data_IF_143587796369
#
_entry.id   IF_143587796369
#
_cell.length_a   1.000
_cell.length_b   1.000
_cell.length_c   1.000
_cell.angle_alpha   90.00
_cell.angle_beta   90.00
_cell.angle_gamma   90.00
#
_symmetry.space_group_name_H-M   'P 1'
#
loop_
_entity.id
_entity.type
_entity.pdbx_description
1 polymer ?
#
# COMPACT_ATOMS: atom_id res chain seq x y z
N UNK A 1 -31.26 -35.11 31.95
CA UNK A 1 -31.09 -33.89 31.40
C UNK A 1 -29.51 -33.58 30.91
N UNK A 2 -29.02 -33.73 29.52
CA UNK A 2 -28.09 -33.73 29.00
C UNK A 2 -27.99 -32.05 29.40
N UNK A 3 -26.64 -31.68 29.75
CA UNK A 3 -26.63 -30.02 29.99
C UNK A 3 -26.15 -29.93 28.73
N UNK A 4 -26.45 -28.95 27.73
CA UNK A 4 -26.06 -28.39 26.65
C UNK A 4 -24.47 -27.66 26.70
N UNK A 5 -23.40 -28.55 26.26
CA UNK A 5 -22.83 -27.62 26.60
C UNK A 5 -22.50 -26.80 25.69
N UNK A 6 -22.04 -25.61 26.21
CA UNK A 6 -21.77 -24.03 25.90
C UNK A 6 -21.10 -23.92 24.30
N UNK A 7 -21.47 -23.59 22.94
CA UNK A 7 -20.24 -23.14 22.22
C UNK A 7 -19.30 -22.27 23.11
N UNK A 8 -18.04 -22.40 22.95
CA UNK A 8 -17.62 -21.14 23.20
C UNK A 8 -16.24 -20.60 22.29
N UNK A 9 -16.41 -19.20 21.84
CA UNK A 9 -15.52 -18.28 20.71
C UNK A 9 -14.61 -17.60 21.86
N UNK A 10 -13.73 -17.66 21.69
CA UNK A 10 -12.18 -16.95 21.83
C UNK A 10 -11.86 -15.87 20.30
N UNK A 11 -11.61 -14.95 20.40
CA UNK A 11 -10.75 -14.28 19.73
C UNK A 11 -9.39 -13.75 19.73
N UNK A 12 -8.94 -14.62 18.44
CA UNK A 12 -7.68 -14.33 18.64
C UNK A 12 -6.54 -12.79 17.96
N UNK A 13 -5.96 -12.01 18.72
CA UNK A 13 -5.20 -11.02 18.27
C UNK A 13 -4.04 -10.94 18.26
N UNK A 14 -3.18 -10.31 17.41
CA UNK A 14 -2.05 -10.31 17.14
C UNK A 14 -1.21 -9.04 16.39
N UNK A 15 0.04 -8.79 16.96
CA UNK A 15 0.31 -7.50 15.82
C UNK A 15 -0.51 -6.27 15.78
N UNK A 16 -0.47 -5.43 16.77
CA UNK A 16 -1.06 -4.72 16.59
C UNK A 16 -0.65 -3.32 16.40
N UNK A 17 0.88 -3.50 16.56
CA UNK A 17 2.10 -2.09 16.26
C UNK A 17 1.06 -0.80 16.30
N UNK A 18 0.93 -0.77 17.80
CA UNK A 18 0.27 0.95 18.16
C UNK A 18 -0.94 1.34 17.08
N UNK A 19 -1.50 0.53 16.21
CA UNK A 19 -2.55 0.76 15.72
C UNK A 19 -3.93 1.09 16.19
N UNK A 20 -4.12 1.80 16.99
CA UNK A 20 -5.36 1.81 18.05
C UNK A 20 -6.96 1.73 17.56
N UNK A 21 -6.61 2.55 15.96
CA UNK A 21 -7.83 2.28 15.58
C UNK A 21 -8.63 1.26 14.90
N UNK A 22 -6.98 0.43 14.33
CA UNK A 22 -7.36 -1.10 14.05
C UNK A 22 -7.71 -1.90 15.41
N UNK A 23 -7.66 -1.82 16.00
CA UNK A 23 -7.77 -2.49 17.70
C UNK A 23 -9.07 -2.30 17.76
N UNK A 24 -9.48 -1.04 17.79
CA UNK A 24 -10.74 -0.42 18.55
C UNK A 24 -11.81 -1.15 17.61
N UNK A 25 -11.89 -1.05 15.72
CA UNK A 25 -12.78 -1.47 15.37
C UNK A 25 -12.81 -2.93 15.17
N UNK A 26 -11.42 -4.11 15.77
CA UNK A 26 -11.74 -5.35 15.89
C UNK A 26 -12.64 -5.55 17.24
N UNK A 27 -11.99 -4.85 18.16
CA UNK A 27 -12.96 -4.74 19.82
C UNK A 27 -14.17 -4.82 19.38
N UNK A 28 -14.59 -4.06 18.81
CA UNK A 28 -16.31 -3.81 18.33
C UNK A 28 -16.90 -5.19 17.38
N UNK A 29 -15.87 -5.33 16.59
CA UNK A 29 -16.91 -6.59 15.83
C UNK A 29 -17.25 -7.42 16.67
N UNK A 30 -15.81 -7.79 17.65
CA UNK A 30 -15.44 -9.24 18.61
C UNK A 30 -17.34 -8.78 19.47
N UNK A 31 -17.52 -7.57 20.00
CA UNK A 31 -18.31 -7.15 21.06
C UNK A 31 -19.59 -7.31 19.96
N UNK A 32 -19.90 -6.53 19.00
CA UNK A 32 -20.99 -7.19 18.14
C UNK A 32 -21.42 -8.37 18.21
N UNK A 33 -20.28 -9.28 18.02
CA UNK A 33 -20.66 -10.94 18.07
C UNK A 33 -20.42 -11.74 19.73
N UNK A 34 -20.41 -10.59 20.51
CA UNK A 34 -20.55 -11.05 22.00
C UNK A 34 -19.91 -12.06 21.94
N UNK A 35 -18.44 -11.94 21.69
CA UNK A 35 -17.35 -12.87 21.76
C UNK A 35 -16.88 -12.28 23.28
N UNK A 36 -16.83 -12.84 24.33
CA UNK A 36 -16.36 -12.17 25.77
C UNK A 36 -14.74 -12.37 25.74
N UNK A 37 -14.38 -13.48 25.30
CA UNK A 37 -12.77 -14.01 25.76
C UNK A 37 -11.97 -13.60 24.26
N UNK A 38 -11.20 -12.58 24.91
CA UNK A 38 -9.81 -12.67 23.65
C UNK A 38 -8.61 -12.45 24.15
N UNK A 39 -7.77 -13.32 23.61
CA UNK A 39 -6.09 -13.69 23.57
C UNK A 39 -5.07 -12.57 22.77
N UNK A 40 -4.24 -12.06 23.27
CA UNK A 40 -3.61 -11.43 22.15
C UNK A 40 -1.57 -12.02 22.35
N UNK A 41 -1.67 -12.27 21.05
CA UNK A 41 -0.22 -12.97 20.82
C UNK A 41 1.07 -12.00 20.50
N UNK A 42 1.02 -10.99 21.53
CA UNK A 42 1.84 -9.77 21.19
C UNK A 42 2.28 -9.11 19.90
N UNK A 43 3.19 -8.46 20.11
CA UNK A 43 3.74 -6.84 18.73
C UNK A 43 2.71 -6.00 19.07
N UNK A 44 2.21 -5.41 20.78
CA UNK A 44 1.41 -4.26 20.66
C UNK A 44 2.00 -3.51 20.53
N UNK A 45 3.42 -2.92 20.02
CA UNK A 45 4.37 -1.88 19.98
C UNK A 45 4.75 -1.90 18.52
N UNK A 46 5.27 -0.96 18.08
CA UNK A 46 5.69 -0.85 16.76
C UNK A 46 5.51 0.61 15.96
N UNK A 47 5.28 0.63 14.76
CA UNK A 47 4.75 1.66 13.62
C UNK A 47 4.02 2.67 14.24
N UNK A 48 2.86 2.05 14.82
CA UNK A 48 1.85 3.53 14.86
C UNK A 48 1.96 3.83 16.27
N UNK A 49 1.39 5.41 16.11
CA UNK A 49 1.71 6.05 17.48
C UNK A 49 0.69 6.43 18.46
N UNK A 50 0.55 4.83 18.61
CA UNK A 50 -0.45 4.52 20.41
C UNK A 50 -0.29 4.18 20.78
N UNK A 51 1.37 3.69 21.47
CA UNK A 51 1.60 2.75 22.31
C UNK A 51 0.67 2.41 23.71
N UNK A 52 0.47 3.76 24.26
CA UNK A 52 -0.35 3.55 25.58
C UNK A 52 -1.51 3.16 25.71
N UNK A 53 -2.08 3.69 24.55
CA UNK A 53 -3.62 3.38 24.71
C UNK A 53 -3.89 2.11 24.00
N UNK A 54 -3.23 1.77 22.93
CA UNK A 54 -2.80 0.31 22.62
C UNK A 54 -2.69 -0.89 24.23
N UNK A 55 -2.12 -0.74 25.31
CA UNK A 55 -1.53 -1.43 26.17
C UNK A 55 -2.37 -1.64 27.35
N UNK A 56 -3.05 -0.20 27.09
CA UNK A 56 -3.99 0.05 28.47
C UNK A 56 -5.43 -0.74 28.09
N UNK A 57 -5.85 -0.46 26.89
CA UNK A 57 -7.13 -1.38 26.42
C UNK A 57 -6.80 -2.75 25.86
N UNK A 58 -5.66 -3.43 25.63
CA UNK A 58 -5.17 -4.47 25.61
C UNK A 58 -5.55 -5.23 27.22
N UNK A 59 -4.88 -4.31 28.40
CA UNK A 59 -4.38 -4.81 29.22
C UNK A 59 -6.11 -4.66 29.88
N UNK A 60 -7.34 -4.11 29.65
CA UNK A 60 -8.48 -4.03 30.10
C UNK A 60 -9.34 -5.36 29.65
N UNK A 61 -9.18 -5.25 28.17
CA UNK A 61 -10.14 -6.38 27.41
C UNK A 61 -9.25 -7.61 27.44
N UNK A 62 -8.29 -8.27 27.28
CA UNK A 62 -7.75 -9.28 26.73
C UNK A 62 -7.63 -10.38 28.12
N UNK A 63 -7.69 -11.14 28.03
CA UNK A 63 -8.07 -12.11 29.18
C UNK A 63 -6.54 -13.10 29.11
N UNK A 64 -5.48 -12.94 28.49
CA UNK A 64 -4.40 -13.27 27.83
C UNK A 64 -3.37 -12.67 27.07
N UNK A 65 -2.60 -12.34 27.49
CA UNK A 65 -1.44 -11.26 26.83
C UNK A 65 -0.03 -11.87 26.96
N UNK A 66 0.46 -11.79 25.93
CA UNK A 66 1.99 -12.98 25.82
C UNK A 66 2.41 -11.47 25.41
N UNK A 67 4.15 -11.32 25.45
CA UNK A 67 5.02 -10.34 25.08
C UNK A 67 5.26 -10.52 23.17
N UNK A 68 5.18 -9.63 22.83
CA UNK A 68 6.18 -10.16 20.91
C UNK A 68 7.26 -9.82 20.71
N UNK A 69 8.05 -10.00 19.57
CA UNK A 69 8.99 -9.63 19.62
C UNK A 69 9.53 -7.95 19.05
N UNK A 70 8.46 -6.97 18.80
CA UNK A 70 8.58 -5.95 18.88
C UNK A 70 8.93 -5.06 20.20
N UNK A 71 7.75 -5.65 21.05
CA UNK A 71 7.91 -5.54 22.64
C UNK A 71 9.10 -5.51 22.76
N UNK A 72 9.55 -6.57 23.22
CA UNK A 72 11.01 -6.92 23.78
C UNK A 72 11.90 -6.17 23.07
N UNK A 73 12.06 -5.68 21.50
CA UNK A 73 13.14 -4.52 20.95
C UNK A 73 12.43 -3.17 21.34
N UNK A 74 11.34 -3.09 22.06
CA UNK A 74 10.98 -1.66 22.43
C UNK A 74 11.89 -1.55 24.13
N UNK A 75 11.42 -2.79 25.24
CA UNK A 75 12.38 -2.62 25.95
C UNK A 75 13.44 -2.67 26.65
N UNK A 76 14.25 -3.73 24.93
CA UNK A 76 15.51 -3.32 25.11
C UNK A 76 16.69 -2.07 24.35
N UNK A 77 15.53 -1.24 23.82
CA UNK A 77 16.54 -0.30 23.37
C UNK A 77 16.87 0.57 23.93
N UNK A 78 17.07 1.44 24.47
CA UNK A 78 18.07 1.86 25.78
C UNK A 78 19.54 1.10 25.68
N UNK A 79 19.36 -0.28 26.08
CA UNK A 79 20.76 -1.21 25.56
C UNK A 79 20.92 -1.68 24.44
N UNK A 80 20.56 -1.18 23.41
CA UNK A 80 20.76 -1.80 21.96
C UNK A 80 20.90 -0.40 20.77
N UNK A 81 20.30 0.29 21.60
CA UNK A 81 20.85 1.72 20.59
C UNK A 81 21.80 2.16 19.81
N UNK A 82 22.97 1.98 20.19
CA UNK A 82 23.99 2.39 19.55
C UNK A 82 24.25 1.27 18.43
N UNK A 83 24.09 -0.19 18.97
CA UNK A 83 24.31 -1.32 17.86
C UNK A 83 22.98 -1.12 16.72
N UNK A 84 22.13 -0.83 17.35
CA UNK A 84 20.44 -0.52 16.20
C UNK A 84 20.41 0.63 15.38
N UNK A 85 21.43 1.88 15.79
CA UNK A 85 21.51 2.56 14.87
C UNK A 85 22.24 2.53 13.76
N UNK A 86 23.39 1.50 13.82
CA UNK A 86 24.16 0.91 12.53
C UNK A 86 23.84 -0.28 11.67
N UNK A 87 23.06 -1.41 12.51
CA UNK A 87 22.58 -2.10 11.52
C UNK A 87 20.98 -2.08 10.97
N UNK A 88 20.07 -1.60 12.08
CA UNK A 88 18.58 -1.39 11.42
C UNK A 88 18.29 -0.60 10.65
N UNK A 89 17.18 -0.56 9.30
CA UNK A 89 16.95 0.28 8.58
C UNK A 89 16.46 1.36 9.35
N UNK A 90 16.83 3.04 8.83
CA UNK A 90 16.30 3.60 9.39
C UNK A 90 14.80 4.04 9.94
N UNK A 91 13.89 4.00 8.98
CA UNK A 91 12.41 3.65 9.62
C UNK A 91 12.20 2.88 10.67
N UNK A 92 13.13 1.21 10.84
CA UNK A 92 12.67 0.46 12.03
C UNK A 92 13.23 1.08 12.94
N UNK A 93 14.50 1.81 12.74
CA UNK A 93 14.98 2.27 14.55
C UNK A 93 14.78 3.25 14.80
N UNK A 94 13.85 4.57 13.88
CA UNK A 94 12.54 5.24 14.70
C UNK A 94 11.89 4.80 15.06
N UNK A 95 10.90 3.75 14.77
CA UNK A 95 9.76 3.10 15.57
C UNK A 95 10.15 2.59 16.94
N UNK A 96 11.65 2.03 16.92
CA UNK A 96 11.95 1.49 18.20
C UNK A 96 12.15 2.44 19.19
N UNK A 97 13.03 3.95 18.99
CA UNK A 97 13.33 4.99 19.32
C UNK A 97 12.00 5.95 19.96
N UNK A 98 10.74 6.15 18.96
CA UNK A 98 9.93 6.46 19.21
C UNK A 98 9.13 5.75 20.31
N UNK A 99 8.84 5.01 20.29
CA UNK A 99 8.07 3.82 21.15
C UNK A 99 8.86 3.93 22.61
N UNK A 100 10.23 3.76 22.44
CA UNK A 100 10.43 3.74 24.09
C UNK A 100 10.80 5.25 24.53
N UNK A 101 10.88 6.12 23.61
CA UNK A 101 10.84 7.44 24.52
C UNK A 101 9.19 7.83 24.71
N UNK A 102 8.31 7.41 24.04
CA UNK A 102 6.78 7.55 24.24
C UNK A 102 6.22 6.63 25.54
N UNK A 103 6.82 5.36 25.64
CA UNK A 103 6.08 4.26 26.29
C UNK A 103 6.39 4.90 27.92
N UNK A 104 4.96 5.25 29.12
CA UNK A 104 5.14 5.63 29.96
C UNK A 104 5.29 4.24 31.17
N UNK A 105 5.38 4.95 32.11
CA UNK A 105 6.50 3.64 33.10
C UNK A 105 5.30 2.41 33.42
N UNK A 106 3.59 2.42 33.31
CA UNK A 106 2.66 2.00 33.24
C UNK A 106 2.79 0.76 32.48
N UNK A 107 2.66 1.07 31.18
CA UNK A 107 3.34 0.43 29.71
C UNK A 107 4.43 -0.63 29.70
N UNK A 108 5.42 0.07 30.47
CA UNK A 108 6.62 -0.76 30.69
C UNK A 108 6.39 -1.75 31.69
N UNK A 109 5.61 -1.69 32.80
CA UNK A 109 5.59 -2.76 33.90
C UNK A 109 4.80 -3.56 33.04
N UNK A 110 3.60 -3.10 32.70
CA UNK A 110 2.84 -4.00 32.02
C UNK A 110 3.13 -5.25 30.66
N UNK A 111 4.25 -4.42 30.16
CA UNK A 111 4.83 -5.65 28.58
C UNK A 111 5.96 -6.76 29.69
N UNK A 112 6.73 -5.70 31.01
CA UNK A 112 7.60 -6.56 31.83
C UNK A 112 7.33 -7.56 32.05
N UNK A 113 5.75 -7.59 32.57
CA UNK A 113 5.24 -8.76 33.27
C UNK A 113 4.65 -9.92 32.67
N UNK A 114 4.68 -9.71 31.25
CA UNK A 114 4.25 -10.58 30.74
C UNK A 114 5.35 -11.80 30.05
N UNK A 115 4.60 -13.03 29.93
CA UNK A 115 5.40 -14.24 29.62
C UNK A 115 5.40 -14.30 27.59
N UNK A 116 6.45 -14.68 27.12
CA UNK A 116 6.92 -15.21 26.32
C UNK A 116 5.94 -16.39 25.82
N UNK A 117 5.19 -17.32 26.35
CA UNK A 117 4.26 -17.94 26.05
C UNK A 117 3.20 -18.63 27.04
N UNK A 118 2.40 -18.62 26.20
CA UNK A 118 1.07 -19.32 27.31
C UNK A 118 0.10 -20.48 27.43
N UNK A 119 -0.18 -21.55 28.25
CA UNK A 119 -0.78 -22.17 27.98
C UNK A 119 -2.50 -22.06 28.30
N UNK A 120 -3.16 -22.39 27.75
CA UNK A 120 -4.80 -22.51 28.12
C UNK A 120 -5.11 -23.71 27.88
N UNK A 121 -6.17 -23.97 28.66
CA UNK A 121 -7.63 -25.42 28.05
C UNK A 121 -8.59 -24.17 27.71
N UNK A 122 -9.28 -24.89 26.51
CA UNK A 122 -9.87 -24.65 25.68
C UNK A 122 -11.17 -25.31 25.10
N UNK A 123 -12.39 -25.69 25.32
CA UNK A 123 -13.12 -26.66 24.48
C UNK A 123 -12.80 -28.39 24.89
N UNK A 124 -11.72 -28.44 26.16
CA UNK A 124 -11.26 -29.36 26.36
C UNK A 124 -10.02 -29.88 25.75
N UNK A 125 -9.15 -28.78 24.99
CA UNK A 125 -8.22 -28.69 24.12
C UNK A 125 -7.30 -28.38 24.86
N UNK A 126 -5.71 -28.58 24.33
CA UNK A 126 -4.60 -27.77 25.47
C UNK A 126 -3.71 -26.85 24.17
N UNK A 127 -4.19 -25.23 24.22
CA UNK A 127 -3.86 -24.53 23.75
C UNK A 127 -2.34 -23.92 24.12
N UNK A 128 -1.39 -24.01 23.57
CA UNK A 128 -0.29 -22.98 23.49
C UNK A 128 0.13 -21.49 22.84
N UNK A 129 0.54 -21.08 23.20
CA UNK A 129 0.14 -19.06 22.83
C UNK A 129 1.35 -19.03 22.68
N UNK A 130 2.02 -18.54 21.23
CA UNK A 130 3.73 -18.10 21.53
C UNK A 130 3.37 -16.69 20.10
N UNK A 131 4.11 -16.16 20.37
CA UNK A 131 4.34 -15.07 19.55
C UNK A 131 5.02 -15.67 17.88
N UNK A 132 6.31 -16.10 17.59
CA UNK A 132 6.44 -16.52 16.67
C UNK A 132 6.30 -18.17 16.60
N UNK A 133 7.21 -19.02 16.55
CA UNK A 133 6.93 -20.57 17.11
C UNK A 133 7.20 -20.82 18.06
N UNK A 134 6.64 -21.88 19.17
CA UNK A 134 7.30 -22.63 19.88
C UNK A 134 8.54 -22.60 20.21
N UNK A 135 9.54 -22.82 19.18
CA UNK A 135 10.73 -22.80 19.33
C UNK A 135 11.44 -21.54 19.48
N UNK A 136 10.70 -20.43 19.06
CA UNK A 136 11.62 -18.71 18.95
C UNK A 136 10.85 -17.88 18.91
N UNK A 137 10.74 -17.05 19.35
CA UNK A 137 9.55 -15.61 19.59
C UNK A 137 10.03 -15.04 17.96
N UNK A 138 11.17 -15.11 17.21
CA UNK A 138 11.34 -14.75 16.08
C UNK A 138 11.37 -15.51 14.53
N UNK A 139 10.72 -16.52 14.98
CA UNK A 139 10.78 -17.85 14.14
C UNK A 139 8.95 -17.27 13.44
N UNK A 140 9.39 -17.16 11.78
CA UNK A 140 8.08 -16.84 10.88
C UNK A 140 7.52 -18.25 10.77
N UNK A 141 6.25 -18.18 10.86
CA UNK A 141 5.00 -19.55 10.53
C UNK A 141 4.38 -19.06 9.22
N UNK A 142 4.43 -19.48 8.24
CA UNK A 142 3.07 -19.09 7.37
C UNK A 142 2.76 -20.33 6.73
N UNK A 143 1.52 -19.81 5.43
CA UNK A 143 0.93 -21.07 5.11
C UNK A 143 2.25 -22.12 4.03
N UNK A 144 3.00 -21.60 3.97
CA UNK A 144 3.88 -22.20 3.39
C UNK A 144 5.25 -23.00 4.23
N UNK A 145 4.71 -22.81 5.46
CA UNK A 145 6.20 -23.93 5.83
C UNK A 145 5.64 -25.18 6.18
N UNK A 146 7.25 -25.88 5.43
CA UNK A 146 6.77 -27.41 5.17
C UNK A 146 6.84 -28.03 6.74
N UNK A 147 5.72 -28.67 6.18
CA UNK A 147 5.37 -29.94 6.92
C UNK A 147 6.57 -30.85 7.79
N UNK A 148 7.54 -30.86 7.33
CA UNK A 148 8.48 -31.53 8.54
C UNK A 148 8.95 -30.31 9.47
N UNK A 149 8.79 -29.16 9.23
CA UNK A 149 9.07 -28.38 10.26
C UNK A 149 7.86 -28.13 11.40
N UNK A 150 6.53 -28.07 10.74
CA UNK A 150 5.73 -28.48 11.74
C UNK A 150 5.39 -29.45 12.63
N UNK A 151 5.83 -30.68 12.06
CA UNK A 151 6.19 -31.94 12.83
C UNK A 151 7.13 -31.77 14.07
N UNK A 152 8.03 -30.72 13.93
CA UNK A 152 8.70 -30.82 14.47
C UNK A 152 8.52 -30.19 15.53
N UNK A 153 7.87 -28.72 15.18
CA UNK A 153 7.52 -28.05 16.21
C UNK A 153 6.06 -28.21 16.85
N UNK A 154 5.34 -29.20 16.25
CA UNK A 154 4.02 -29.96 16.91
C UNK A 154 4.68 -30.83 18.13
N UNK A 155 5.72 -31.88 17.58
CA UNK A 155 6.68 -32.81 18.64
C UNK A 155 6.78 -32.07 20.05
N UNK A 156 7.68 -30.52 20.03
CA UNK A 156 8.11 -29.37 20.94
C UNK A 156 7.31 -28.44 21.38
N UNK A 157 5.74 -28.64 20.78
CA UNK A 157 4.75 -27.83 21.71
C UNK A 157 4.07 -28.98 22.85
N UNK A 158 3.73 -30.14 22.41
CA UNK A 158 3.04 -30.89 22.81
C UNK A 158 1.83 -30.25 23.77
N UNK A 159 0.79 -29.61 22.67
CA UNK A 159 -0.25 -29.23 22.87
C UNK A 159 -1.66 -29.65 20.88
N UNK A 160 -2.44 -29.54 21.33
CA UNK A 160 -3.74 -29.71 20.38
C UNK A 160 -3.49 -28.41 19.62
N UNK A 161 -3.43 -27.24 19.74
CA UNK A 161 -3.27 -26.18 18.96
C UNK A 161 -2.46 -25.26 19.68
N UNK A 162 -1.29 -24.97 18.39
CA UNK A 162 -0.58 -23.85 18.46
C UNK A 162 -1.85 -22.19 18.35
N UNK A 163 -0.90 -21.67 18.73
CA UNK A 163 -1.88 -20.03 18.19
C UNK A 163 -0.52 -18.99 18.00
N UNK A 164 -0.36 -18.71 16.72
CA UNK A 164 1.09 -17.88 16.93
C UNK A 164 1.00 -16.90 15.62
N UNK A 165 1.75 -15.56 16.02
CA UNK A 165 1.46 -14.54 15.00
C UNK A 165 2.55 -13.89 14.11
N UNK A 166 3.71 -13.00 14.61
CA UNK A 166 4.52 -12.58 14.26
C UNK A 166 4.79 -12.56 12.28
N UNK A 167 4.38 -13.54 11.82
CA UNK A 167 4.13 -13.59 10.16
C UNK A 167 3.38 -12.60 9.49
N UNK A 168 2.45 -12.40 10.37
CA UNK A 168 1.06 -11.53 10.05
C UNK A 168 0.28 -11.98 8.95
N UNK A 169 0.95 -13.60 8.45
CA UNK A 169 -0.09 -13.70 7.46
C UNK A 169 -1.34 -14.27 8.32
N UNK A 170 -2.30 -14.67 7.81
CA UNK A 170 -3.50 -15.18 8.02
C UNK A 170 -3.68 -16.90 7.89
N UNK A 171 -2.94 -17.77 8.55
CA UNK A 171 -3.35 -19.04 8.36
C UNK A 171 -3.62 -20.24 9.10
N UNK A 172 -4.35 -20.96 8.75
CA UNK A 172 -4.81 -22.55 9.53
C UNK A 172 -3.95 -24.08 8.68
N UNK A 173 -3.45 -24.35 9.69
CA UNK A 173 -3.09 -25.53 8.97
C UNK A 173 -3.34 -26.69 10.26
N UNK A 174 -3.65 -27.98 9.48
CA UNK A 174 -3.38 -29.04 10.60
C UNK A 174 -2.41 -30.50 10.22
N UNK A 175 -1.84 -30.60 11.01
CA UNK A 175 -0.57 -31.82 10.75
C UNK A 175 -0.71 -32.36 11.67
N UNK A 176 -0.60 -33.68 11.21
CA UNK A 176 -1.21 -34.76 12.09
C UNK A 176 -2.29 -34.43 13.55
N UNK A 177 -2.36 -34.45 14.74
CA UNK A 177 -2.98 -34.02 15.61
C UNK A 177 -3.19 -32.72 15.98
N UNK A 178 -2.16 -31.87 15.16
CA UNK A 178 -2.08 -30.46 15.68
C UNK A 178 -2.94 -29.38 15.06
N UNK A 179 -2.93 -28.42 15.20
CA UNK A 179 -3.87 -27.58 14.71
C UNK A 179 -2.75 -26.05 15.32
N UNK A 180 -2.58 -25.49 14.13
CA UNK A 180 -1.18 -24.31 13.62
C UNK A 180 -2.39 -23.02 13.28
N UNK A 181 -2.27 -22.00 14.10
CA UNK A 181 -3.19 -20.91 13.95
C UNK A 181 -2.65 -19.54 13.71
N UNK A 182 -2.58 -18.89 12.77
CA UNK A 182 -2.24 -17.24 13.10
C UNK A 182 -3.22 -16.64 12.33
N UNK A 183 -4.00 -15.39 13.87
CA UNK A 183 -4.64 -14.65 13.25
C UNK A 183 -4.82 -13.61 11.91
N UNK A 184 -3.34 -13.27 11.45
CA UNK A 184 -2.94 -12.66 10.88
C UNK A 184 -3.14 -11.11 11.93
N UNK A 185 -2.85 -9.85 10.94
CA UNK A 185 -2.47 -8.76 11.73
C UNK A 185 -3.04 -7.86 12.00
N UNK A 186 -3.56 -7.27 13.14
CA UNK A 186 -4.60 -6.19 13.60
C UNK A 186 -4.37 -5.17 13.13
N UNK A 187 -3.15 -4.59 12.97
CA UNK A 187 -2.84 -3.27 13.11
C UNK A 187 -2.21 -3.04 11.53
N UNK A 188 -1.00 -3.81 11.60
CA UNK A 188 0.16 -3.99 9.99
C UNK A 188 0.31 -5.28 9.48
N UNK A 189 -1.55 -5.28 8.19
CA UNK A 189 -1.24 -6.90 7.39
C UNK A 189 -0.66 -6.55 6.65
N UNK A 190 0.56 -7.60 5.49
CA UNK A 190 1.05 -7.54 4.74
C UNK A 190 0.66 -8.44 3.58
N UNK A 191 -0.86 -8.35 3.31
CA UNK A 191 -0.68 -9.50 2.14
C UNK A 191 -1.33 -8.64 1.26
N UNK A 192 -1.42 -7.01 1.31
CA UNK A 192 -1.86 -6.19 0.09
C UNK A 192 -3.45 -5.67 0.85
N UNK A 193 -3.63 -6.05 1.44
CA UNK A 193 -4.90 -5.98 2.19
C UNK A 193 -4.95 -5.43 3.80
N UNK A 194 -5.46 -4.09 3.58
CA UNK A 194 -4.76 -3.12 4.78
C UNK A 194 -6.38 -3.31 5.93
N UNK A 195 -7.28 -4.01 5.99
CA UNK A 195 -8.30 -4.29 6.93
C UNK A 195 -7.42 -5.05 7.84
N UNK A 196 -7.68 -4.70 9.18
CA UNK A 196 -7.26 -5.62 10.34
C UNK A 196 -7.94 -7.04 10.62
N UNK A 197 -6.63 -8.03 10.74
CA UNK A 197 -7.03 -9.14 11.01
C UNK A 197 -6.91 -9.35 12.11
N UNK A 198 -8.21 -10.79 12.27
CA UNK A 198 -8.19 -11.53 13.92
C UNK A 198 -8.83 -12.81 13.21
N UNK A 199 -8.52 -13.57 14.36
CA UNK A 199 -9.14 -14.90 13.84
C UNK A 199 -10.25 -15.48 15.14
N UNK A 200 -11.30 -16.28 15.09
CA UNK A 200 -12.27 -16.63 16.01
C UNK A 200 -11.34 -18.54 15.63
N UNK A 201 -11.16 -18.67 17.40
CA UNK A 201 -11.35 -20.62 17.78
C UNK A 201 -13.02 -20.91 18.17
N UNK A 202 -13.58 -21.35 17.67
CA UNK A 202 -15.09 -21.76 17.65
C UNK A 202 -15.28 -23.11 18.22
N UNK A 203 -15.43 -23.56 19.67
CA UNK A 203 -15.60 -25.08 20.28
C UNK A 203 -16.99 -25.77 20.31
N UNK A 204 -17.25 -26.83 19.63
CA UNK A 204 -18.24 -26.56 19.92
C UNK A 204 -18.45 -28.48 19.83
N UNK A 205 -19.52 -29.40 19.98
CA UNK A 205 -19.73 -30.87 19.97
C UNK A 205 -19.20 -31.76 18.59
N UNK A 206 -19.26 -30.66 17.71
CA UNK A 206 -18.18 -30.84 16.31
C UNK A 206 -16.68 -30.74 16.08
N UNK A 207 -16.21 -30.23 17.42
CA UNK A 207 -14.76 -29.82 17.65
C UNK A 207 -14.35 -28.63 17.26
N UNK A 208 -13.33 -28.53 16.91
CA UNK A 208 -12.73 -26.88 16.14
C UNK A 208 -12.96 -26.71 15.18
N UNK A 209 -13.81 -25.08 14.82
CA UNK A 209 -13.77 -24.36 13.65
C UNK A 209 -13.03 -23.07 13.77
N UNK A 210 -12.17 -22.65 13.26
CA UNK A 210 -11.12 -21.93 12.95
C UNK A 210 -11.79 -20.49 11.90
N UNK A 211 -12.09 -19.18 12.02
CA UNK A 211 -12.90 -18.22 11.12
C UNK A 211 -11.93 -17.25 11.43
N UNK A 212 -10.75 -16.74 9.82
CA UNK A 212 -10.48 -15.80 10.09
C UNK A 212 -11.54 -14.37 9.67
N UNK A 213 -11.07 -13.30 10.17
CA UNK A 213 -11.98 -11.89 9.96
C UNK A 213 -11.42 -10.83 9.38
N UNK A 214 -12.08 -10.29 8.58
CA UNK A 214 -10.94 -8.91 8.05
C UNK A 214 -11.76 -7.03 8.40
N UNK A 215 -11.51 -6.39 8.80
CA UNK A 215 -11.87 -5.42 9.44
C UNK A 215 -11.44 -4.26 9.26
N UNK A 216 -12.77 -3.56 8.02
CA UNK A 216 -12.14 -1.95 7.83
C UNK A 216 -11.78 -0.86 9.22
N UNK A 217 -10.80 -0.44 9.25
CA UNK A 217 -10.69 0.96 10.10
C UNK A 217 -10.48 1.88 9.74
N UNK A 218 -10.58 3.47 10.48
CA UNK A 218 -10.14 4.36 10.30
C UNK A 218 -8.75 5.02 9.88
N UNK A 219 -8.36 4.44 8.60
CA UNK A 219 -7.20 4.83 8.05
C UNK A 219 -6.32 5.90 8.03
N UNK A 220 -7.38 7.77 7.86
CA UNK A 220 -7.10 8.65 7.76
C UNK A 220 -6.60 8.87 9.65
N UNK A 221 -6.84 8.04 10.05
CA UNK A 221 -7.07 8.80 12.22
C UNK A 221 -5.70 8.22 12.13
N UNK A 222 -4.95 6.99 12.00
CA UNK A 222 -4.02 6.26 12.06
C UNK A 222 -3.02 7.86 11.13
N UNK A 223 -3.20 7.67 9.88
CA UNK A 223 -2.25 8.45 8.86
C UNK A 223 -2.60 9.59 9.98
N UNK A 224 -3.09 10.65 10.18
CA UNK A 224 -2.81 11.80 10.64
C UNK A 224 -1.94 11.80 12.07
N UNK A 225 -2.04 10.70 12.94
CA UNK A 225 -1.85 10.87 13.75
C UNK A 225 -0.12 10.00 13.93
N UNK A 226 -0.13 9.71 12.70
CA UNK A 226 1.72 9.24 12.57
C UNK A 226 2.01 10.35 12.13
N UNK A 227 1.76 11.67 11.28
CA UNK A 227 2.17 12.88 10.96
C UNK A 227 2.43 13.94 11.93
N UNK A 228 1.29 13.59 12.73
CA UNK A 228 1.20 14.66 14.25
C UNK A 228 2.42 14.32 15.35
N UNK A 229 2.89 13.00 15.21
CA UNK A 229 3.58 12.15 15.95
C UNK A 229 5.28 12.61 15.23
N UNK A 230 5.10 13.22 14.20
CA UNK A 230 6.70 13.59 13.51
C UNK A 230 7.28 12.19 12.97
N UNK A 231 6.14 10.96 12.99
CA UNK A 231 6.94 9.63 12.38
C UNK A 231 6.99 9.85 10.50
N UNK A 232 7.89 8.86 10.43
CA UNK A 232 8.17 8.58 8.78
C UNK A 232 6.92 8.35 8.01
N UNK A 233 6.61 9.06 6.76
CA UNK A 233 5.44 8.86 6.15
C UNK A 233 5.18 7.68 5.75
N UNK A 234 6.25 6.49 5.59
CA UNK A 234 6.44 5.24 5.00
C UNK A 234 5.76 4.56 5.79
N UNK A 235 5.71 4.90 7.08
CA UNK A 235 4.43 4.43 8.29
C UNK A 235 3.19 4.06 7.67
N UNK A 236 2.45 5.22 7.12
CA UNK A 236 1.15 5.36 6.36
C UNK A 236 1.18 4.35 5.22
N UNK A 237 2.29 4.72 4.17
CA UNK A 237 2.17 3.59 3.48
C UNK A 237 1.97 1.87 3.66
N UNK A 238 2.46 2.07 4.78
CA UNK A 238 2.49 0.35 5.37
C UNK A 238 1.08 0.41 6.03
N UNK A 239 0.70 1.19 6.35
CA UNK A 239 -0.96 0.70 6.85
C UNK A 239 -1.83 0.88 5.50
N UNK A 240 -1.84 2.11 5.02
CA UNK A 240 -3.12 2.19 3.44
C UNK A 240 -2.44 1.41 2.65
N UNK A 241 -1.84 0.78 2.60
CA UNK A 241 -1.31 -0.59 1.17
C UNK A 241 -1.39 -1.87 1.61
N UNK A 242 -1.15 -1.87 3.24
CA UNK A 242 -1.16 -3.60 3.64
C UNK A 242 -0.26 -4.46 3.49
N UNK A 243 1.21 -3.46 3.48
CA UNK A 243 2.52 -3.86 2.92
C UNK A 243 3.35 -3.18 3.54
N UNK A 244 4.52 -4.49 3.94
CA UNK A 244 5.81 -4.24 4.93
C UNK A 244 6.91 -3.12 4.21
N UNK A 245 7.45 -2.62 5.11
CA UNK A 245 8.67 -1.49 4.67
C UNK A 245 9.05 -2.00 3.16
N UNK A 246 9.83 -3.61 3.91
CA UNK A 246 10.60 -4.27 2.95
C UNK A 246 9.93 -4.25 1.68
N UNK A 247 8.58 -4.64 1.35
CA UNK A 247 7.78 -4.31 0.41
C UNK A 247 7.77 -3.19 -0.58
N UNK A 248 7.64 -1.84 0.57
CA UNK A 248 7.48 -1.00 -0.29
C UNK A 248 8.78 -0.91 -0.77
N UNK A 249 9.57 -1.02 -0.02
CA UNK A 249 11.00 -0.22 -0.79
C UNK A 249 11.94 -1.41 -1.98
N UNK A 250 10.67 -2.85 -1.82
CA UNK A 250 11.13 -3.55 -3.15
C UNK A 250 10.07 -3.33 -4.60
N UNK A 251 9.15 -2.66 -4.22
CA UNK A 251 8.36 -2.49 -4.90
C UNK A 251 8.67 -0.78 -5.44
N UNK A 252 9.38 -0.15 -4.85
CA UNK A 252 9.94 1.61 -4.97
C UNK A 252 11.50 0.90 -5.98
N UNK A 253 12.09 0.08 -5.75
CA UNK A 253 13.49 -0.43 -6.11
C UNK A 253 13.09 -1.20 -7.79
N UNK A 254 11.83 -1.62 -7.68
CA UNK A 254 11.42 -2.17 -8.89
C UNK A 254 10.71 -1.15 -9.55
N UNK A 255 10.01 0.25 -9.50
CA UNK A 255 9.71 1.19 -10.08
C UNK A 255 11.04 2.60 -10.60
N UNK A 256 12.05 2.30 -9.81
CA UNK A 256 12.97 3.04 -10.10
C UNK A 256 13.48 2.56 -11.19
N UNK A 257 14.15 0.86 -11.15
CA UNK A 257 14.80 -0.44 -12.02
C UNK A 257 13.68 0.13 -13.47
N UNK A 258 12.12 0.58 -13.82
CA UNK A 258 11.42 0.33 -14.96
C UNK A 258 11.77 1.92 -15.15
N UNK A 259 11.97 2.57 -14.50
CA UNK A 259 11.63 4.32 -15.23
C UNK A 259 13.44 4.44 -15.49
N UNK A 260 14.36 3.54 -15.57
CA UNK A 260 15.57 3.77 -15.71
C UNK A 260 16.09 3.04 -17.16
N UNK A 261 15.30 2.11 -17.26
CA UNK A 261 14.96 1.17 -18.46
C UNK A 261 14.32 2.57 -19.29
N UNK A 262 13.09 3.12 -19.10
CA UNK A 262 12.28 3.74 -19.40
C UNK A 262 13.47 5.54 -19.93
N UNK A 263 14.18 5.36 -19.10
CA UNK A 263 14.96 6.49 -19.36
C UNK A 263 16.08 6.81 -20.39
N UNK A 264 17.02 5.15 -20.43
CA UNK A 264 17.31 4.22 -21.66
C UNK A 264 17.52 4.86 -22.77
N UNK A 265 15.92 4.33 -22.94
CA UNK A 265 15.49 4.08 -24.77
C UNK A 265 14.85 5.34 -24.84
N UNK A 266 14.89 6.35 -24.06
CA UNK A 266 14.21 8.01 -24.57
C UNK A 266 15.95 8.16 -24.73
N UNK A 267 16.86 8.25 -24.32
CA UNK A 267 18.11 8.33 -23.91
C UNK A 267 18.72 8.41 -25.44
N UNK A 268 18.74 7.03 -26.22
CA UNK A 268 18.94 6.30 -27.21
C UNK A 268 18.73 6.91 -28.42
N UNK A 269 17.01 7.13 -28.21
CA UNK A 269 16.33 7.86 -29.21
C UNK A 269 16.59 9.54 -29.42
N UNK A 270 17.67 9.95 -28.85
CA UNK A 270 17.97 11.43 -28.48
C UNK A 270 16.30 12.50 -28.07
N UNK A 271 16.15 12.12 -27.06
CA UNK A 271 15.02 12.97 -26.48
C UNK A 271 15.17 14.64 -25.90
N UNK A 272 14.09 14.82 -26.30
CA UNK A 272 14.42 16.54 -26.35
C UNK A 272 13.78 16.59 -24.73
N UNK A 273 15.33 16.62 -23.59
CA UNK A 273 14.89 16.57 -22.01
C UNK A 273 14.23 17.32 -21.53
N UNK A 274 14.44 18.66 -21.92
CA UNK A 274 14.02 19.86 -21.21
C UNK A 274 12.21 19.51 -20.96
N UNK A 275 11.66 19.44 -22.75
CA UNK A 275 10.38 19.54 -23.10
C UNK A 275 9.71 18.36 -22.33
N UNK A 276 10.24 16.98 -22.37
CA UNK A 276 9.72 15.69 -21.91
C UNK A 276 9.57 15.66 -20.13
N UNK A 277 11.08 15.95 -19.65
CA UNK A 277 10.85 16.64 -18.20
C UNK A 277 9.04 17.24 -18.19
N UNK A 278 9.77 18.05 -18.70
CA UNK A 278 8.39 19.22 -18.70
C UNK A 278 7.17 19.06 -18.40
N UNK A 279 6.56 18.25 -19.31
CA UNK A 279 5.39 17.34 -19.76
C UNK A 279 4.82 16.60 -19.05
N UNK A 280 5.95 15.60 -18.82
CA UNK A 280 5.52 14.54 -17.46
C UNK A 280 5.48 15.25 -16.10
N UNK A 281 6.48 16.16 -15.80
CA UNK A 281 5.70 16.83 -14.58
C UNK A 281 4.22 17.33 -14.14
N UNK A 282 3.72 18.36 -15.47
CA UNK A 282 2.61 18.83 -15.63
C UNK A 282 1.37 17.52 -15.56
N UNK A 283 1.84 16.30 -16.51
CA UNK A 283 0.95 15.65 -16.97
C UNK A 283 0.94 14.71 -15.63
N UNK A 284 1.99 14.63 -14.50
CA UNK A 284 1.56 14.12 -12.85
C UNK A 284 0.84 14.82 -12.19
N UNK A 285 1.06 16.40 -12.29
CA UNK A 285 0.13 16.94 -11.45
C UNK A 285 -1.35 17.43 -11.65
N UNK A 286 -1.44 17.42 -12.79
CA UNK A 286 -2.92 16.96 -13.90
C UNK A 286 -3.51 15.80 -13.48
N UNK A 287 -2.77 14.84 -13.34
CA UNK A 287 -3.55 13.39 -13.02
C UNK A 287 -3.42 13.49 -11.26
N UNK A 288 -2.99 13.97 -10.50
CA UNK A 288 -2.66 13.70 -9.13
C UNK A 288 -4.19 15.00 -8.64
N UNK A 289 -3.96 15.90 -9.20
CA UNK A 289 -5.08 17.01 -9.15
C UNK A 289 -6.62 16.50 -9.63
N UNK A 290 -7.05 15.47 -10.13
CA UNK A 290 -8.12 14.64 -10.87
C UNK A 290 -8.46 13.57 -10.11
N UNK A 291 -7.76 13.16 -9.28
CA UNK A 291 -7.58 11.36 -8.40
C UNK A 291 -9.37 11.43 -8.35
N UNK A 292 -9.64 12.03 -7.37
CA UNK A 292 -10.80 12.00 -7.07
C UNK A 292 -12.44 11.82 -8.25
N UNK A 293 -11.57 12.01 -9.46
CA UNK A 293 -12.97 12.46 -10.69
C UNK A 293 -12.65 10.69 -11.62
N UNK A 294 -11.01 10.81 -11.47
CA UNK A 294 -10.95 9.21 -12.66
C UNK A 294 -11.06 8.21 -11.75
N UNK A 295 -10.55 8.20 -10.59
CA UNK A 295 -10.62 6.99 -9.39
C UNK A 295 -9.07 6.17 -10.05
N UNK A 296 -8.45 6.66 -10.51
CA UNK A 296 -7.10 5.62 -10.90
C UNK A 296 -5.92 5.62 -10.03
N UNK A 297 -5.35 4.88 -9.43
CA UNK A 297 -4.08 4.37 -8.81
C UNK A 297 -3.19 4.60 -9.08
N UNK A 298 -2.08 4.33 -8.12
CA UNK A 298 -0.22 4.13 -8.22
C UNK A 298 0.09 3.90 -9.97
N UNK A 299 -0.36 2.62 -10.03
CA UNK A 299 -0.22 1.70 -11.94
C UNK A 299 -0.55 2.49 -12.94
N UNK A 300 -1.64 3.35 -12.69
CA UNK A 300 -2.43 4.15 -14.06
C UNK A 300 -1.41 5.33 -13.83
N UNK A 301 -0.92 5.68 -12.46
CA UNK A 301 -0.01 7.30 -12.57
C UNK A 301 1.31 6.57 -13.14
N UNK A 302 1.71 5.21 -12.79
CA UNK A 302 3.36 4.98 -13.45
C UNK A 302 3.16 5.05 -15.37
N UNK A 303 2.00 4.41 -15.08
CA UNK A 303 2.07 3.91 -16.71
C UNK A 303 1.90 5.47 -17.71
N UNK A 304 1.04 6.55 -17.16
CA UNK A 304 1.01 7.82 -17.64
C UNK A 304 2.68 8.76 -17.33
N UNK A 305 3.56 8.10 -16.37
CA UNK A 305 4.81 8.66 -16.21
C UNK A 305 5.66 8.04 -17.35
N UNK A 306 5.53 6.73 -17.45
CA UNK A 306 6.37 6.18 -18.77
C UNK A 306 6.46 6.89 -19.99
N UNK A 307 4.72 6.80 -20.73
CA UNK A 307 4.17 7.61 -21.42
C UNK A 307 4.48 8.80 -21.62
N UNK A 308 4.90 9.57 -20.67
CA UNK A 308 4.68 11.04 -20.84
C UNK A 308 6.56 11.27 -21.01
N UNK A 309 6.93 10.25 -20.42
CA UNK A 309 8.82 10.35 -20.74
C UNK A 309 9.41 9.51 -22.35
N UNK A 310 8.36 8.85 -22.87
CA UNK A 310 8.66 8.13 -24.41
C UNK A 310 7.66 8.63 -25.08
N UNK A 311 6.42 9.98 -25.02
CA UNK A 311 5.68 10.41 -26.10
C UNK A 311 5.92 11.06 -27.37
N UNK A 312 7.50 11.26 -27.11
CA UNK A 312 8.55 12.13 -28.27
C UNK A 312 9.49 11.42 -28.80
N UNK A 313 9.92 10.38 -28.28
CA UNK A 313 11.05 9.31 -28.94
C UNK A 313 10.96 9.07 -30.58
N UNK A 314 10.13 9.45 -31.05
CA UNK A 314 9.85 8.95 -32.39
C UNK A 314 9.99 9.85 -33.58
N UNK A 315 10.69 11.26 -32.67
CA UNK A 315 11.09 11.97 -33.06
C UNK A 315 12.84 11.40 -34.30
N UNK A 316 13.06 10.34 -33.80
CA UNK A 316 14.79 9.77 -34.17
C UNK A 316 14.66 9.68 -35.48
N UNK A 317 13.46 8.93 -36.13
CA UNK A 317 13.05 8.93 -37.29
C UNK A 317 12.30 10.33 -38.30
N UNK A 318 12.19 11.17 -37.64
CA UNK A 318 11.79 12.25 -38.21
C UNK A 318 10.67 12.57 -37.69
N UNK A 319 9.59 13.86 -38.09
CA UNK A 319 8.50 14.17 -37.94
C UNK A 319 7.74 13.71 -37.64
N UNK A 320 7.17 13.46 -38.96
CA UNK A 320 6.46 12.93 -39.78
C UNK A 320 6.08 11.34 -39.16
N UNK A 321 4.77 11.76 -38.28
CA UNK A 321 4.11 10.16 -37.79
C UNK A 321 5.00 9.84 -36.43
N UNK A 322 5.86 10.90 -36.14
CA UNK A 322 6.51 9.81 -34.40
C UNK A 322 5.57 9.55 -33.41
N UNK A 323 4.60 9.95 -32.97
CA UNK A 323 3.45 9.53 -32.36
C UNK A 323 3.33 8.13 -33.03
N UNK A 324 3.58 7.30 -34.05
CA UNK A 324 3.79 6.36 -34.34
C UNK A 324 4.78 5.47 -34.35
N UNK A 325 6.14 6.27 -34.16
CA UNK A 325 6.88 5.45 -34.33
C UNK A 325 7.29 5.22 -32.49
N UNK A 326 7.05 6.38 -32.21
CA UNK A 326 7.48 5.86 -31.16
C UNK A 326 6.41 4.92 -29.82
N UNK A 327 5.43 4.54 -30.74
CA UNK A 327 4.57 3.73 -29.96
C UNK A 327 5.15 2.34 -30.29
N UNK A 328 5.72 1.80 -31.89
CA UNK A 328 6.63 0.72 -32.96
C UNK A 328 7.84 0.70 -31.75
N UNK A 329 8.20 1.82 -30.98
CA UNK A 329 9.74 1.74 -30.76
C UNK A 329 9.51 1.10 -29.08
N UNK A 330 8.35 1.73 -28.77
CA UNK A 330 7.96 1.15 -27.06
C UNK A 330 7.75 -0.63 -26.94
N UNK A 331 6.53 -0.34 -28.22
CA UNK A 331 6.05 -1.93 -28.34
C UNK A 331 7.42 -3.33 -28.69
N UNK A 332 8.55 -2.96 -29.45
CA UNK A 332 9.16 -3.65 -29.67
C UNK A 332 10.97 -3.90 -28.94
N UNK A 333 10.79 -2.41 -28.00
CA UNK A 333 12.06 -2.45 -27.26
C UNK A 333 11.92 -3.33 -26.19
N UNK A 334 12.79 -4.96 -25.94
CA UNK A 334 13.30 -6.08 -25.00
C UNK A 334 13.56 -5.39 -23.68
N UNK A 335 14.00 -4.56 -23.81
CA UNK A 335 14.99 -3.64 -22.50
C UNK A 335 13.56 -3.26 -21.92
N UNK A 336 12.67 -2.76 -22.15
CA UNK A 336 11.19 -2.39 -21.40
C UNK A 336 11.04 -3.44 -20.09
N UNK A 337 11.45 -3.68 -19.21
CA UNK A 337 10.87 -4.34 -18.39
C UNK A 337 9.24 -4.61 -18.03
N UNK A 338 8.33 -4.67 -18.88
CA UNK A 338 7.14 -4.07 -19.24
C UNK A 338 5.71 -6.04 -19.42
N UNK A 339 5.20 -5.95 -18.90
CA UNK A 339 4.45 -7.07 -19.18
C UNK A 339 4.18 -6.92 -20.74
N UNK A 340 3.61 -7.89 -21.98
CA UNK A 340 3.15 -6.89 -23.14
C UNK A 340 1.99 -6.47 -22.87
N UNK A 341 0.75 -6.50 -22.33
CA UNK A 341 0.16 -5.83 -21.80
C UNK A 341 0.05 -4.31 -21.59
N UNK A 342 0.91 -4.17 -20.53
CA UNK A 342 1.27 -3.14 -19.81
C UNK A 342 2.24 -2.36 -20.88
N UNK A 343 3.11 -2.71 -21.47
CA UNK A 343 3.88 -2.13 -22.56
C UNK A 343 3.00 -1.35 -23.52
N UNK A 344 1.82 -2.06 -24.01
CA UNK A 344 1.20 -1.77 -25.37
C UNK A 344 0.21 -1.03 -24.95
N UNK A 345 -0.28 -0.85 -23.42
CA UNK A 345 -0.89 0.65 -22.92
C UNK A 345 -0.25 1.91 -22.70
N UNK A 346 0.90 2.00 -22.02
CA UNK A 346 2.25 2.78 -22.17
C UNK A 346 2.31 3.76 -23.88
N UNK A 347 2.49 2.40 -24.93
CA UNK A 347 2.79 2.88 -25.87
C UNK A 347 1.03 3.62 -26.66
N UNK A 348 0.29 2.66 -26.80
CA UNK A 348 -1.07 3.89 -26.51
C UNK A 348 -1.40 5.16 -26.39
N UNK A 349 -0.63 5.37 -24.70
CA UNK A 349 -0.88 6.48 -23.86
C UNK A 349 0.27 7.65 -25.26
N UNK A 350 1.27 7.56 -25.19
CA UNK A 350 2.38 7.79 -25.94
C UNK A 350 1.65 8.13 -27.60
N UNK A 351 0.82 7.19 -28.18
CA UNK A 351 0.25 7.31 -28.95
C UNK A 351 -0.32 8.35 -29.23
N UNK A 352 -1.36 8.57 -28.51
CA UNK A 352 -1.84 8.90 -28.60
C UNK A 352 -2.37 10.80 -28.00
N UNK A 353 -0.96 11.10 -27.53
CA UNK A 353 -0.36 12.11 -27.00
C UNK A 353 -1.17 13.56 -27.99
N UNK A 354 -1.08 13.01 -29.48
CA UNK A 354 -1.58 14.19 -30.77
C UNK A 354 -2.32 13.13 -31.49
N UNK A 355 -2.97 14.16 -32.92
CA UNK A 355 -3.76 13.82 -34.18
C UNK A 355 -4.89 12.84 -33.40
N UNK A 356 -4.56 11.47 -34.09
CA UNK A 356 -6.23 10.89 -34.14
C UNK A 356 -6.47 10.53 -32.37
N UNK A 357 -8.13 10.08 -32.08
CA UNK A 357 -8.27 9.78 -31.41
C UNK A 357 -8.01 8.56 -31.34
N UNK A 358 -8.19 7.63 -29.75
CA UNK A 358 -8.38 6.31 -29.77
C UNK A 358 -9.43 6.00 -30.91
N UNK A 359 -9.73 4.63 -31.66
CA UNK A 359 -10.43 3.88 -32.46
C UNK A 359 -10.83 2.45 -32.22
N UNK A 360 -11.69 1.64 -31.81
CA UNK A 360 -11.42 0.29 -31.85
C UNK A 360 -10.75 -0.27 -32.88
N UNK A 361 -10.94 0.11 -34.10
CA UNK A 361 -10.44 -0.33 -35.46
C UNK A 361 -8.72 -0.08 -35.54
N UNK A 362 -8.20 0.64 -34.42
CA UNK A 362 -6.57 0.78 -34.29
C UNK A 362 -5.90 -0.42 -33.44
N UNK A 363 -4.56 -0.56 -34.24
CA UNK A 363 -4.63 -2.16 -33.85
C UNK A 363 -3.96 -1.97 -32.28
N UNK A 364 -3.73 -2.95 -31.58
CA UNK A 364 -4.05 -3.02 -30.09
C UNK A 364 -5.09 -2.36 -29.48
N UNK A 365 -5.72 -0.81 -29.53
CA UNK A 365 -6.13 -0.45 -28.91
C UNK A 365 -7.63 -1.27 -28.79
N UNK A 366 -8.45 -1.97 -29.84
CA UNK A 366 -9.59 -2.88 -30.01
C UNK A 366 -9.39 -3.61 -29.14
N UNK A 367 -8.32 -4.19 -29.25
CA UNK A 367 -7.93 -5.66 -28.06
C UNK A 367 -8.14 -5.45 -26.39
N UNK A 368 -8.49 -4.37 -26.08
CA UNK A 368 -8.29 -3.88 -24.88
C UNK A 368 -9.80 -3.97 -23.90
N UNK A 369 -9.77 -4.25 -23.28
CA UNK A 369 -11.05 -4.55 -22.33
C UNK A 369 -11.67 -2.88 -21.83
N UNK A 370 -12.75 -2.61 -21.82
CA UNK A 370 -13.63 -1.48 -21.76
C UNK A 370 -12.71 -0.52 -20.57
N UNK A 371 -12.69 -1.68 -19.11
CA UNK A 371 -11.44 -0.81 -18.11
C UNK A 371 -10.61 -0.13 -18.76
N UNK A 372 -9.03 -0.75 -19.53
CA UNK A 372 -8.12 -0.42 -20.14
C UNK A 372 -8.38 0.64 -21.25
N UNK A 373 -9.54 0.35 -22.12
CA UNK A 373 -9.55 1.39 -23.11
C UNK A 373 -10.16 2.90 -22.61
N UNK A 374 -10.57 2.66 -21.03
CA UNK A 374 -10.92 4.19 -20.73
C UNK A 374 -9.51 4.58 -19.77
N UNK A 375 -9.10 3.76 -18.80
CA UNK A 375 -7.40 3.77 -18.67
C UNK A 375 -6.63 4.45 -19.44
N UNK A 376 -6.79 4.28 -20.93
CA UNK A 376 -5.83 5.25 -21.84
C UNK A 376 -6.01 6.02 -22.66
N UNK A 377 -7.90 6.12 -22.49
CA UNK A 377 -8.50 7.70 -23.03
C UNK A 377 -8.35 8.54 -22.15
N UNK A 378 -8.22 8.31 -20.70
CA UNK A 378 -7.97 9.35 -19.32
C UNK A 378 -6.43 9.97 -19.58
N UNK A 379 -5.82 9.00 -19.12
CA UNK A 379 -4.10 9.13 -19.17
C UNK A 379 -3.99 9.96 -20.96
N UNK A 380 -3.70 9.50 -22.02
CA UNK A 380 -4.07 10.34 -22.87
C UNK A 380 -3.87 11.40 -23.20
N UNK A 381 -5.96 11.69 -22.43
CA UNK A 381 -6.34 12.90 -22.49
C UNK A 381 -5.68 14.20 -21.42
N UNK A 382 -4.69 13.29 -20.46
CA UNK A 382 -4.04 14.32 -19.66
C UNK A 382 -3.25 14.69 -20.27
N UNK A 383 -1.93 13.76 -21.04
CA UNK A 383 -1.24 13.93 -21.60
C UNK A 383 -0.95 15.14 -22.89
N UNK A 384 -1.78 14.46 -23.18
CA UNK A 384 -2.54 15.68 -24.37
C UNK A 384 -2.33 17.36 -24.00
N UNK A 385 -3.26 17.53 -23.12
CA UNK A 385 -3.46 18.87 -22.76
C UNK A 385 -1.80 19.22 -22.17
N UNK A 386 -1.31 18.67 -21.01
CA UNK A 386 0.24 18.69 -20.58
C UNK A 386 1.36 18.85 -21.94
N UNK A 387 1.36 18.54 -22.84
CA UNK A 387 1.87 18.84 -24.36
C UNK A 387 1.77 19.60 -24.73
N UNK A 388 0.39 20.25 -24.58
CA UNK A 388 0.22 21.90 -25.32
C UNK A 388 0.50 22.79 -24.15
N UNK A 389 0.56 22.53 -23.03
CA UNK A 389 1.09 23.52 -22.03
C UNK A 389 2.59 23.79 -21.92
N UNK A 390 3.71 23.17 -23.03
CA UNK A 390 4.66 23.24 -22.82
C UNK A 390 5.07 23.34 -24.79
N UNK A 391 3.94 23.88 -25.36
CA UNK A 391 4.07 24.74 -26.74
C UNK A 391 5.58 24.59 -26.72
N UNK A 392 5.69 25.99 -26.83
CA UNK A 392 7.02 26.24 -27.15
C UNK A 392 8.12 25.90 -27.04
N UNK A 393 8.19 25.01 -25.57
CA UNK A 393 9.31 23.99 -25.40
C UNK A 393 10.19 25.18 -24.48
N UNK A 394 9.88 26.27 -24.08
CA UNK A 394 10.48 27.08 -22.86
C UNK A 394 9.81 27.14 -21.42
N UNK A 395 9.02 26.37 -21.37
CA UNK A 395 8.93 25.86 -19.77
C UNK A 395 8.27 27.16 -19.14
N UNK A 396 7.08 27.77 -19.83
CA UNK A 396 6.76 28.70 -19.22
C UNK A 396 5.84 28.90 -18.34
N UNK A 397 4.74 27.68 -18.40
CA UNK A 397 3.90 27.19 -17.30
C UNK A 397 4.93 26.09 -16.39
N UNK A 398 4.74 26.77 -15.03
CA UNK A 398 5.73 26.24 -13.99
C UNK A 398 5.02 24.94 -13.01
N UNK A 399 3.72 25.51 -12.94
CA UNK A 399 2.71 24.27 -12.13
C UNK A 399 1.12 24.55 -12.41
N UNK A 400 0.44 23.47 -12.33
CA UNK A 400 -1.02 23.59 -12.82
C UNK A 400 -1.63 23.14 -11.44
N UNK A 401 -2.82 23.87 -10.96
CA UNK A 401 -3.77 23.39 -10.35
C UNK A 401 -5.35 22.87 -10.63
N UNK A 402 -6.14 22.22 -10.27
CA UNK A 402 -7.56 21.95 -10.73
C UNK A 402 -8.35 22.47 -9.78
N UNK A 403 -9.03 22.90 -10.42
CA UNK A 403 -10.79 22.50 -9.55
C UNK A 403 -12.07 22.29 -10.27
N UNK A 404 -12.98 21.17 -9.55
CA UNK A 404 -13.10 20.36 -10.31
C UNK A 404 -14.64 20.62 -9.96
N UNK A 405 -15.81 21.32 -10.68
CA UNK A 405 -17.17 21.23 -10.35
C UNK A 405 -18.13 19.96 -11.42
N UNK A 406 -19.68 20.46 -11.13
CA UNK A 406 -20.26 19.55 -12.22
C UNK A 406 -20.28 19.67 -13.73
N UNK A 407 -20.12 20.95 -13.68
CA UNK A 407 -20.22 21.26 -14.95
C UNK A 407 -18.78 21.24 -16.09
N UNK A 408 -18.02 21.48 -15.27
CA UNK A 408 -16.44 21.93 -15.62
C UNK A 408 -15.15 21.93 -14.90
N UNK A 409 -14.13 21.53 -15.67
CA UNK A 409 -12.92 21.32 -14.81
C UNK A 409 -12.09 22.72 -15.07
N UNK A 410 -11.52 23.33 -14.32
CA UNK A 410 -10.63 24.43 -14.32
C UNK A 410 -8.95 24.16 -13.94
N UNK A 411 -8.50 24.34 -15.29
CA UNK A 411 -6.68 24.07 -14.77
C UNK A 411 -6.59 25.43 -15.03
N UNK A 412 -5.57 25.96 -13.70
CA UNK A 412 -5.21 27.11 -13.24
C UNK A 412 -3.49 27.04 -13.22
N UNK A 413 -3.00 27.85 -14.51
CA UNK A 413 -1.33 27.66 -14.58
C UNK A 413 -0.83 28.65 -13.80
N UNK A 414 0.37 28.37 -13.27
CA UNK A 414 1.49 29.08 -12.64
C UNK A 414 2.25 29.67 -13.50
N UNK A 415 2.50 30.54 -14.14
CA UNK A 415 3.24 31.21 -15.41
C UNK A 415 4.36 32.18 -15.50
N UNK A 416 5.86 32.25 -16.28
CA UNK A 416 6.47 32.65 -16.14
C UNK A 416 6.59 34.29 -16.35
N UNK A 417 5.65 33.73 -17.43
CA UNK A 417 4.84 35.38 -18.52
C UNK A 417 3.89 35.06 -19.05
N UNK A 418 4.00 35.36 -20.48
CA UNK A 418 2.94 35.47 -21.88
C UNK A 418 2.33 33.75 -21.69
N UNK A 419 1.33 33.23 -21.95
CA UNK A 419 1.25 32.07 -21.91
C UNK A 419 0.46 31.37 -22.92
N UNK A 420 -0.33 32.48 -23.45
CA UNK A 420 -1.37 32.23 -24.55
C UNK A 420 -1.30 30.94 -25.57
N UNK A 421 0.28 31.56 -26.25
CA UNK A 421 0.40 29.84 -26.88
C UNK A 421 0.17 28.55 -26.21
N UNK A 422 0.88 28.26 -25.23
CA UNK A 422 0.46 27.29 -24.82
C UNK A 422 -0.75 27.30 -24.23
N UNK A 423 -1.65 27.88 -23.68
CA UNK A 423 -2.87 27.66 -22.97
C UNK A 423 -4.20 27.53 -24.26
N UNK A 424 -3.73 28.30 -25.75
CA UNK A 424 -4.45 27.58 -26.98
C UNK A 424 -3.76 26.85 -27.00
N UNK A 425 -2.57 25.70 -27.42
CA UNK A 425 -2.02 25.07 -28.27
C UNK A 425 -2.87 23.63 -26.78
N UNK A 426 -2.93 23.70 -25.43
CA UNK A 426 -3.45 23.01 -24.87
C UNK A 426 -5.18 23.13 -25.09
N UNK A 427 -5.74 23.58 -24.93
CA UNK A 427 -7.74 23.98 -25.34
C UNK A 427 -7.44 23.32 -26.80
N UNK A 428 -6.48 23.27 -27.74
CA UNK A 428 -6.94 22.55 -29.08
C UNK A 428 -6.82 21.00 -29.19
N UNK A 429 -5.70 21.17 -28.13
CA UNK A 429 -5.38 19.23 -27.89
C UNK A 429 -6.34 19.06 -26.83
N UNK A 430 -7.60 19.41 -26.27
CA UNK A 430 -8.12 19.11 -25.16
C UNK A 430 -9.61 18.25 -25.70
N UNK A 431 -9.76 17.34 -26.74
CA UNK A 431 -10.60 16.74 -27.09
C UNK A 431 -11.16 15.50 -26.54
N UNK A 432 -9.55 14.89 -26.60
CA UNK A 432 -9.62 13.68 -26.10
C UNK A 432 -10.19 13.77 -24.27
N UNK A 433 -9.67 14.63 -23.53
CA UNK A 433 -9.56 14.78 -22.21
C UNK A 433 -11.06 15.19 -21.79
N UNK A 434 -11.82 16.39 -22.97
CA UNK A 434 -13.11 16.49 -22.64
C UNK A 434 -14.09 15.41 -22.66
N UNK A 435 -13.89 14.28 -23.75
CA UNK A 435 -14.58 13.00 -24.19
C UNK A 435 -14.13 11.89 -23.02
N UNK A 436 -12.97 11.64 -22.01
CA UNK A 436 -12.62 10.93 -21.37
C UNK A 436 -13.29 11.42 -19.89
N UNK A 437 -13.40 12.63 -19.91
CA UNK A 437 -13.71 13.04 -18.20
C UNK A 437 -15.16 13.21 -18.55
N UNK A 438 -15.49 13.46 -19.44
CA UNK A 438 -17.17 14.10 -19.99
C UNK A 438 -17.48 15.41 -19.31
N UNK A 439 -16.72 16.59 -19.84
CA UNK A 439 -16.82 17.77 -18.89
C UNK A 439 -15.65 19.06 -19.56
N UNK A 440 -16.16 19.77 -20.02
CA UNK A 440 -15.64 21.47 -20.65
C UNK A 440 -13.72 21.24 -19.65
N UNK A 441 -13.13 21.36 -20.76
CA UNK A 441 -11.98 21.95 -19.63
C UNK A 441 -11.72 23.76 -20.07
N UNK A 442 -11.47 24.41 -19.27
CA UNK A 442 -11.00 25.60 -18.68
C UNK A 442 -9.48 26.10 -18.60
N UNK A 443 -8.56 26.04 -19.40
CA UNK A 443 -7.11 26.49 -18.85
C UNK A 443 -7.14 28.49 -19.08
N UNK A 444 -6.61 28.40 -17.54
CA UNK A 444 -6.27 30.15 -17.34
C UNK A 444 -4.63 30.20 -16.31
N UNK A 445 -4.46 31.35 -17.40
CA UNK A 445 -2.71 31.78 -16.27
C UNK A 445 -3.22 32.51 -14.96
N UNK A 446 -2.56 31.95 -13.61
CA UNK A 446 -2.64 32.74 -12.44
C UNK A 446 -2.26 34.03 -12.95
N UNK A 447 -3.27 34.85 -12.40
CA UNK A 447 -3.34 36.38 -12.52
C UNK A 447 -1.93 36.67 -11.96
N UNK A 448 -0.85 37.33 -12.39
CA UNK A 448 -0.22 38.11 -11.70
C UNK A 448 -0.51 38.79 -11.42
N UNK A 449 -0.32 39.19 -10.37
CA UNK A 449 -0.32 40.39 -9.35
C UNK A 449 0.85 40.97 -9.52
N UNK A 450 1.21 41.72 -10.09
CA UNK A 450 2.07 42.85 -10.05
C UNK A 450 3.12 43.00 -9.32
#
# INVERSE_FOLDING_TARGET
MARKKRSKTIALLSDVHGNLPALEAVLEDAAHRQIAEIWNLGDMLGYGPFPNEVLGRLREVAKVNIVGNYDRKVLDFARKRDKWKRKKPPAKFIAFQWNDAHLDAAGRDFLTSLPEQARRTAGGLDVLLVHGSPASIDELLGSDTPNQRLRELARFAQADIVVCGHSHEAFVRHVEEVWFVNPGSVGRPEAGDWRASYALLEFSDGGLKVGHRRVPYDIDRVARAVHAAGLPGEFIDVFRKGKSLDQLQDDAGQGDKRIEAVLALATDCQYEREHTHQVTRLALEIFDALKEVHQMGPEERFRLHCAALLHDIGWVEGPQGHHKTAMKLIVSDPRLPFRRSERQMIALIARYHRKALPDVRHKYYGNLTDAEQRCVRVLAGILRVADGLDRSHNRIVRSVRCRVSDRRIVVTCDVRGPADAELAAAVKKADLFREAFGRPLELKAAGGQG
#
